data_IF_796704946572
#
_entry.id   IF_796704946572
#
_cell.length_a   1.000
_cell.length_b   1.000
_cell.length_c   1.000
_cell.angle_alpha   90.00
_cell.angle_beta   90.00
_cell.angle_gamma   90.00
#
_symmetry.space_group_name_H-M   'P 1'
#
loop_
_entity.id
_entity.type
_entity.pdbx_description
1 polymer ?
#
# COMPACT_ATOMS: atom_id res chain seq x y z
N UNK A 1 -18.05 1.05 14.89
CA UNK A 1 -17.46 0.31 13.93
C UNK A 1 -17.44 1.65 12.32
N UNK A 2 -16.90 1.82 11.50
CA UNK A 2 -16.72 2.13 10.53
C UNK A 2 -17.27 1.53 9.44
N UNK A 3 -18.81 2.42 9.00
CA UNK A 3 -19.04 1.53 7.55
C UNK A 3 -18.31 1.22 6.59
N UNK A 4 -18.52 -0.10 5.89
CA UNK A 4 -17.35 -0.66 4.87
C UNK A 4 -17.77 0.05 3.74
N UNK A 5 -18.76 0.80 3.05
CA UNK A 5 -19.30 1.66 2.25
C UNK A 5 -18.20 2.84 2.24
N UNK A 6 -18.14 3.48 3.47
CA UNK A 6 -16.92 4.66 4.05
C UNK A 6 -15.55 4.52 3.70
N UNK A 7 -14.96 3.49 3.72
CA UNK A 7 -13.90 3.04 3.59
C UNK A 7 -13.46 2.68 2.16
N UNK A 8 -14.33 1.86 1.68
CA UNK A 8 -13.96 1.66 -0.04
C UNK A 8 -14.48 3.21 -0.94
N UNK A 9 -14.89 3.83 -0.43
CA UNK A 9 -15.16 5.00 -0.87
C UNK A 9 -13.95 6.23 -0.67
N UNK A 10 -13.23 6.00 0.47
CA UNK A 10 -11.78 6.90 0.61
C UNK A 10 -10.59 5.89 -0.06
N UNK A 11 -10.78 4.84 -0.56
CA UNK A 11 -9.62 4.07 -0.50
C UNK A 11 -9.55 4.64 -2.64
N UNK A 12 -11.12 4.46 -3.03
CA UNK A 12 -11.35 5.17 -4.69
C UNK A 12 -10.97 6.28 -4.61
N UNK A 13 -11.39 6.69 -3.83
CA UNK A 13 -10.75 8.73 -3.82
C UNK A 13 -9.04 8.67 -3.76
N UNK A 14 -8.69 7.93 -2.94
CA UNK A 14 -6.79 7.71 -3.04
C UNK A 14 -6.62 7.79 -4.17
N UNK A 15 -6.94 6.52 -5.05
CA UNK A 15 -6.67 5.56 -6.27
C UNK A 15 -6.99 7.26 -7.16
N UNK A 16 -7.57 7.71 -7.56
CA UNK A 16 -8.14 8.65 -8.45
C UNK A 16 -6.86 9.72 -8.06
N UNK A 17 -6.80 10.04 -6.78
CA UNK A 17 -6.00 11.44 -6.48
C UNK A 17 -4.65 10.81 -6.70
N UNK A 18 -4.35 9.83 -6.76
CA UNK A 18 -2.25 9.17 -6.57
C UNK A 18 -2.47 9.22 -8.14
N UNK A 19 -3.24 8.69 -9.29
CA UNK A 19 -3.38 8.86 -10.56
C UNK A 19 -3.46 10.06 -11.27
N UNK A 20 -3.76 11.06 -10.55
CA UNK A 20 -3.86 12.47 -10.86
C UNK A 20 -2.38 13.57 -10.30
N UNK A 21 -1.76 12.54 -9.75
CA UNK A 21 -0.67 13.24 -9.24
C UNK A 21 -0.69 14.31 -8.25
N UNK A 22 -1.92 14.34 -7.31
CA UNK A 22 -2.85 15.16 -6.37
C UNK A 22 -2.16 14.69 -5.21
N UNK A 23 -1.59 13.64 -4.84
CA UNK A 23 -0.67 12.61 -3.46
C UNK A 23 0.69 12.38 -3.95
N UNK A 24 1.50 12.94 -3.50
CA UNK A 24 2.85 12.34 -3.46
C UNK A 24 2.86 11.46 -2.26
N UNK A 25 3.45 10.20 -3.25
CA UNK A 25 3.96 9.25 -2.23
C UNK A 25 5.57 8.83 -2.44
N UNK A 26 6.36 8.67 -1.28
CA UNK A 26 7.75 8.45 -1.12
C UNK A 26 7.63 6.70 -0.80
N UNK A 27 9.20 6.22 -1.18
CA UNK A 27 9.79 5.42 -0.29
C UNK A 27 9.42 5.25 1.79
N UNK A 28 8.79 4.56 2.16
CA UNK A 28 8.64 4.83 3.49
C UNK A 28 9.78 4.28 4.41
N UNK A 29 9.91 5.43 5.24
CA UNK A 29 10.91 5.26 5.78
C UNK A 29 11.02 4.69 7.12
N UNK A 30 9.91 3.88 7.72
CA UNK A 30 9.55 2.77 8.38
C UNK A 30 9.65 1.95 7.98
N UNK A 31 10.14 0.53 7.71
CA UNK A 31 9.98 -0.12 7.63
C UNK A 31 8.58 -1.09 8.32
N UNK A 32 7.42 -1.34 7.72
CA UNK A 32 6.13 -2.22 8.62
C UNK A 32 7.26 -3.55 8.83
N UNK A 33 6.63 -3.66 10.57
CA UNK A 33 6.87 -4.25 11.30
C UNK A 33 5.37 -6.00 11.19
N UNK A 34 6.04 -6.71 10.64
CA UNK A 34 5.17 -7.40 10.01
C UNK A 34 5.42 -9.06 11.32
N UNK A 35 4.61 -9.87 11.40
CA UNK A 35 4.81 -10.82 12.80
C UNK A 35 5.54 -11.81 12.20
N UNK A 36 6.95 -12.16 12.46
CA UNK A 36 7.71 -13.14 12.02
C UNK A 36 7.11 -14.54 11.60
N UNK A 37 7.97 -15.28 10.48
CA UNK A 37 7.59 -16.64 10.53
C UNK A 37 6.29 -16.56 9.43
N UNK A 38 5.00 -15.75 9.55
CA UNK A 38 3.57 -16.09 9.04
C UNK A 38 3.75 -14.60 7.90
N UNK A 39 3.78 -13.48 7.97
CA UNK A 39 4.05 -12.62 7.17
C UNK A 39 5.50 -11.98 6.37
N UNK A 40 6.04 -11.93 5.27
CA UNK A 40 7.21 -11.27 4.91
C UNK A 40 6.50 -9.74 3.52
N UNK A 41 7.32 -8.77 4.08
CA UNK A 41 6.98 -7.84 2.88
C UNK A 41 7.89 -8.17 1.71
N UNK A 42 6.77 -7.82 0.72
CA UNK A 42 7.00 -8.00 -1.10
C UNK A 42 7.41 -6.98 -1.28
N UNK A 43 8.70 -6.45 -2.15
CA UNK A 43 8.68 -5.39 -2.68
C UNK A 43 8.76 -3.81 -1.88
N UNK A 44 8.72 -2.84 -2.18
CA UNK A 44 8.99 -1.38 -0.77
C UNK A 44 7.70 -1.44 -0.60
N UNK A 45 7.90 -0.92 0.59
CA UNK A 45 6.71 -0.06 1.37
C UNK A 45 6.83 1.67 0.46
N UNK A 46 5.47 2.16 0.67
CA UNK A 46 5.47 3.29 0.56
C UNK A 46 4.34 4.17 1.60
N UNK A 47 4.64 5.77 1.32
CA UNK A 47 4.20 6.52 2.63
C UNK A 47 3.90 8.13 1.81
N UNK A 48 3.01 8.47 2.41
CA UNK A 48 2.26 9.63 2.24
C UNK A 48 1.32 10.18 3.44
N UNK A 49 1.67 11.55 3.57
CA UNK A 49 0.95 12.44 4.57
C UNK A 49 -0.30 13.37 3.90
N UNK A 50 -1.30 12.80 4.09
CA UNK A 50 -2.82 13.68 3.67
C UNK A 50 -3.21 14.13 4.65
N UNK A 51 -3.70 15.67 4.75
CA UNK A 51 -4.30 16.61 5.82
C UNK A 51 -3.72 16.15 7.39
N UNK A 52 -2.33 15.55 7.44
CA UNK A 52 -1.13 15.83 8.71
C UNK A 52 -1.42 14.81 9.42
N UNK A 53 -1.92 13.71 8.27
CA UNK A 53 -2.34 11.97 8.61
C UNK A 53 -1.17 11.20 7.80
N UNK A 54 -0.39 10.64 8.49
CA UNK A 54 0.76 9.89 7.89
C UNK A 54 0.24 8.09 7.21
N UNK A 55 0.15 8.08 6.21
CA UNK A 55 -0.34 6.37 5.92
C UNK A 55 1.14 5.75 5.31
N UNK A 56 0.85 4.51 5.50
CA UNK A 56 1.91 3.44 4.66
C UNK A 56 0.96 2.23 4.13
N UNK A 57 1.38 1.97 2.80
CA UNK A 57 0.82 1.11 1.80
C UNK A 57 1.99 0.28 1.69
N UNK A 58 1.90 -0.92 1.41
CA UNK A 58 2.57 -1.92 1.18
C UNK A 58 2.13 -3.40 0.59
N UNK A 59 2.43 -4.10 0.07
CA UNK A 59 2.11 -5.59 -0.37
C UNK A 59 2.98 -6.31 0.86
N UNK A 60 2.53 -7.51 1.11
CA UNK A 60 3.38 -8.81 2.09
C UNK A 60 2.61 -10.18 1.52
N UNK A 61 2.87 -10.79 1.55
CA UNK A 61 3.29 -12.57 1.92
C UNK A 61 2.87 -13.42 3.03
N UNK A 62 1.57 -13.91 3.10
CA UNK A 62 0.90 -14.27 4.27
C UNK A 62 0.77 -15.73 4.44
N UNK A 63 1.27 -16.73 5.12
CA UNK A 63 0.96 -17.68 5.40
C UNK A 63 0.01 -18.63 5.90
N UNK A 64 -0.89 -19.53 4.53
CA UNK A 64 -2.17 -20.18 5.22
C UNK A 64 -2.13 -21.36 4.97
N UNK A 65 -2.38 -21.60 6.36
CA UNK A 65 -2.13 -23.07 6.67
C UNK A 65 -3.98 -23.67 5.96
N UNK A 66 -3.69 -25.05 5.37
CA UNK A 66 -4.44 -25.89 5.04
C UNK A 66 -4.68 -26.92 5.69
N UNK A 67 -3.27 -27.41 6.43
CA UNK A 67 -3.03 -28.59 7.43
C UNK A 67 -2.15 -28.27 8.09
N UNK A 68 -1.58 -28.99 9.18
CA UNK A 68 -0.47 -28.76 10.42
C UNK A 68 0.56 -28.50 9.36
N UNK A 69 0.73 -29.31 8.42
CA UNK A 69 2.46 -29.21 7.60
C UNK A 69 2.26 -28.78 6.33
N UNK A 70 0.84 -28.37 5.71
CA UNK A 70 0.63 -28.10 4.21
C UNK A 70 0.35 -26.28 4.46
N UNK A 71 0.95 -25.84 3.64
CA UNK A 71 0.86 -23.88 3.69
C UNK A 71 1.12 -23.58 1.99
N UNK A 72 0.09 -22.51 1.77
CA UNK A 72 0.98 -22.07 0.28
C UNK A 72 0.82 -20.49 1.36
N UNK A 73 1.63 -19.53 0.09
CA UNK A 73 1.94 -18.13 0.31
C UNK A 73 0.87 -17.43 -0.75
N UNK A 74 0.11 -16.36 0.11
CA UNK A 74 -1.15 -15.30 -0.48
C UNK A 74 -0.26 -14.08 -0.92
N UNK A 75 -0.01 -13.24 -1.54
CA UNK A 75 0.01 -11.92 -1.39
C UNK A 75 -1.33 -10.93 -0.91
N UNK A 76 -1.06 -10.13 -0.17
CA UNK A 76 -1.65 -9.24 0.39
C UNK A 76 -1.03 -7.44 0.25
N UNK A 77 -1.74 -6.84 0.07
CA UNK A 77 -1.86 -5.21 0.65
C UNK A 77 -2.61 -5.26 2.15
N UNK A 78 -1.02 -4.24 2.46
CA UNK A 78 -1.95 -4.14 4.25
C UNK A 78 -1.39 -2.05 3.70
N UNK A 79 -3.18 -1.20 4.25
CA UNK A 79 -2.63 -0.10 4.29
C UNK A 79 -3.37 0.60 5.44
N UNK A 80 -2.31 1.37 6.35
CA UNK A 80 -1.62 1.82 7.51
C UNK A 80 -2.21 3.18 7.80
N UNK A 81 -2.70 4.01 8.88
CA UNK A 81 -2.59 4.94 9.54
C UNK A 81 -1.68 4.64 10.49
N UNK A 82 0.05 5.40 10.25
CA UNK A 82 1.11 5.21 11.14
C UNK A 82 1.66 6.56 11.67
N UNK A 83 2.10 6.50 13.02
CA UNK A 83 2.48 7.89 13.88
C UNK A 83 3.81 8.69 13.43
N UNK A 84 4.52 9.32 14.08
CA UNK A 84 5.94 10.08 13.71
C UNK A 84 6.83 9.27 13.83
N UNK A 85 6.60 7.80 14.42
CA UNK A 85 7.85 6.75 14.93
C UNK A 85 7.80 5.64 14.04
N UNK A 86 6.87 5.65 13.08
CA UNK A 86 6.08 4.53 12.08
C UNK A 86 5.14 3.55 12.61
N UNK A 87 4.70 3.90 14.03
CA UNK A 87 3.79 2.22 14.21
C UNK A 87 2.31 2.76 13.81
N UNK A 88 1.81 1.10 13.47
CA UNK A 88 0.67 0.91 12.97
C UNK A 88 -0.51 1.54 14.55
N UNK A 89 -1.06 2.45 14.21
CA UNK A 89 -2.41 3.71 14.77
C UNK A 89 -3.12 3.10 13.89
N UNK A 90 -4.16 2.65 13.15
CA UNK A 90 -5.17 1.89 12.68
C UNK A 90 -4.57 0.73 11.29
N UNK A 91 -4.99 -0.13 11.50
CA UNK A 91 -5.40 -1.32 9.82
C UNK A 91 -6.10 -0.48 9.21
N UNK A 92 -6.38 -0.47 8.12
CA UNK A 92 -7.72 -0.73 7.17
C UNK A 92 -7.89 -2.04 6.31
N UNK A 93 -9.25 -2.22 6.95
CA UNK A 93 -9.65 -3.51 6.58
C UNK A 93 -9.43 -3.77 4.61
N UNK A 94 -8.73 -5.06 4.25
CA UNK A 94 -8.35 -5.66 2.97
C UNK A 94 -9.83 -5.41 2.30
N UNK A 95 -9.73 -4.77 0.90
CA UNK A 95 -10.29 -5.04 0.02
C UNK A 95 -9.58 -4.80 -1.43
N UNK A 96 -10.33 -5.68 -2.33
CA UNK A 96 -9.36 -5.76 -4.13
C UNK A 96 -8.86 -4.09 -4.17
N UNK A 97 -9.36 -3.30 -4.00
CA UNK A 97 -9.27 -2.11 -4.38
C UNK A 97 -7.92 -1.20 -3.93
N UNK A 98 -7.09 -2.35 -2.71
CA UNK A 98 -5.79 -1.70 -2.17
C UNK A 98 -4.96 -2.15 -3.50
N UNK A 99 -4.84 -3.11 -4.09
CA UNK A 99 -4.00 -3.45 -5.10
C UNK A 99 -4.36 -2.68 -6.34
N UNK A 100 -5.23 -2.00 -6.45
CA UNK A 100 -5.31 -0.88 -7.64
C UNK A 100 -4.67 0.07 -6.67
N UNK A 101 -4.66 0.50 -6.44
CA UNK A 101 -3.90 1.70 -5.24
C UNK A 101 -2.60 1.56 -4.83
N UNK A 102 -2.07 0.00 -4.91
CA UNK A 102 -0.38 -0.10 -4.78
C UNK A 102 0.17 0.08 -6.04
N UNK A 103 -0.70 -0.34 -7.35
CA UNK A 103 0.04 -0.51 -8.51
C UNK A 103 -0.55 1.76 -8.88
N UNK A 104 -0.84 2.02 -8.77
CA UNK A 104 -1.05 3.31 -8.88
C UNK A 104 0.23 4.20 -7.76
N UNK A 105 0.28 3.82 -6.56
CA UNK A 105 1.57 3.99 -6.26
C UNK A 105 3.05 4.00 -6.94
N UNK A 106 3.12 2.34 -6.98
CA UNK A 106 4.35 1.95 -7.46
C UNK A 106 4.82 2.46 -9.00
N UNK A 107 3.67 2.92 -9.91
CA UNK A 107 3.89 3.73 -11.80
C UNK A 107 4.25 5.18 -10.85
N UNK A 108 2.99 6.00 -10.08
CA UNK A 108 2.93 7.42 -9.71
C UNK A 108 4.86 7.62 -9.49
N UNK A 109 5.27 6.18 -8.55
CA UNK A 109 6.67 6.83 -7.44
C UNK A 109 8.11 6.63 -7.94
N UNK A 110 7.94 5.62 -9.15
CA UNK A 110 9.27 5.00 -9.64
C UNK A 110 9.91 5.64 -11.09
N UNK A 111 9.47 7.38 -11.57
CA UNK A 111 9.68 7.86 -12.55
C UNK A 111 9.03 7.29 -13.71
N UNK A 112 8.41 6.40 -14.04
CA UNK A 112 8.42 5.41 -15.08
C UNK A 112 7.95 6.10 -16.46
N UNK A 113 7.00 7.11 -16.06
CA UNK A 113 6.01 7.93 -16.57
C UNK A 113 6.96 9.18 -17.39
N UNK A 114 7.81 9.78 -16.78
CA UNK A 114 8.72 10.40 -16.99
C UNK A 114 9.78 9.93 -17.85
N UNK A 115 10.41 8.71 -17.78
CA UNK A 115 11.06 8.08 -18.44
C UNK A 115 10.56 7.50 -20.05
N UNK A 116 9.00 7.27 -20.14
CA UNK A 116 8.47 6.85 -20.87
C UNK A 116 8.09 8.31 -22.10
N UNK A 117 7.33 9.22 -21.54
CA UNK A 117 7.76 10.47 -21.58
C UNK A 117 9.03 10.80 -22.50
N UNK A 118 9.86 11.30 -21.96
CA UNK A 118 11.06 11.59 -22.31
C UNK A 118 11.85 10.48 -23.80
N UNK A 119 11.71 8.99 -23.66
CA UNK A 119 12.16 8.35 -24.68
C UNK A 119 11.32 8.29 -25.40
N UNK A 120 9.94 8.79 -25.99
CA UNK A 120 8.90 9.04 -27.03
C UNK A 120 8.90 10.24 -27.61
N UNK A 121 10.03 11.71 -27.25
CA UNK A 121 10.02 12.30 -27.68
C UNK A 121 10.82 12.19 -29.23
N UNK A 122 10.51 12.71 -30.18
CA UNK A 122 10.89 12.49 -31.43
C UNK A 122 12.12 12.95 -31.74
#
# INVERSE_FOLDING_TARGET
>A
MMPKNKISLFILELIKMTKKGQISWQESFHTPILPDGIERLVDLAYSTTIKEKSFRLYKYNTKHFTDEYEYYWSERIRFELIDNDGNCTFEFPYEYSLNDLYDAVRESSSGINEFIDDFLKP
#
